data_IF_947116307547
#
_entry.id   IF_947116307547
#
_cell.length_a   1.000
_cell.length_b   1.000
_cell.length_c   1.000
_cell.angle_alpha   90.00
_cell.angle_beta   90.00
_cell.angle_gamma   90.00
#
_symmetry.space_group_name_H-M   'P 1'
#
loop_
_entity.id
_entity.type
_entity.pdbx_description
1 polymer ?
#
# COMPACT_ATOMS: atom_id res chain seq x y z
N UNK A 1 -0.62 2.26 18.19
CA UNK A 1 -0.45 3.20 17.19
C UNK A 1 0.69 3.33 17.00
N UNK A 2 1.87 2.04 16.59
CA UNK A 2 2.85 2.09 16.09
C UNK A 2 2.70 0.92 14.87
N UNK A 3 1.68 0.37 14.45
CA UNK A 3 2.51 -0.71 13.38
C UNK A 3 3.42 -0.35 12.50
N UNK A 4 4.35 -1.22 12.15
CA UNK A 4 5.66 -1.56 11.08
C UNK A 4 5.07 -1.42 9.58
N UNK A 5 3.56 -1.04 9.32
CA UNK A 5 2.92 -0.90 8.23
C UNK A 5 2.03 0.44 8.30
N UNK A 6 3.02 1.70 8.38
CA UNK A 6 2.21 2.30 8.15
C UNK A 6 1.87 2.79 7.29
N UNK A 7 0.72 4.56 6.84
CA UNK A 7 0.18 4.76 5.41
C UNK A 7 1.94 4.78 4.89
N UNK A 8 2.71 5.43 5.00
CA UNK A 8 3.97 5.76 4.07
C UNK A 8 4.59 4.29 4.22
N UNK A 9 4.66 3.38 4.68
CA UNK A 9 5.04 2.56 4.58
C UNK A 9 4.43 1.21 3.00
N UNK A 10 3.26 1.30 3.80
CA UNK A 10 2.03 1.33 2.71
C UNK A 10 2.27 1.68 1.22
N UNK A 11 2.49 2.78 0.85
CA UNK A 11 2.44 4.07 -0.18
C UNK A 11 4.00 3.80 -0.85
N UNK A 12 5.32 3.21 -0.06
CA UNK A 12 5.98 2.97 -0.35
C UNK A 12 6.54 1.86 -1.27
N UNK A 13 5.80 0.71 -0.22
CA UNK A 13 5.63 -0.89 -1.47
C UNK A 13 4.86 -0.54 -2.28
N UNK A 14 3.88 0.43 -2.23
CA UNK A 14 2.89 0.24 -3.62
C UNK A 14 3.57 0.82 -4.65
N UNK A 15 4.28 2.15 -4.32
CA UNK A 15 5.49 2.60 -5.42
C UNK A 15 6.59 1.86 -5.99
N UNK A 16 7.06 1.26 -4.77
CA UNK A 16 8.27 0.72 -5.49
C UNK A 16 8.73 -0.98 -5.32
N UNK A 17 7.37 -2.10 -5.39
CA UNK A 17 7.34 -2.91 -4.94
C UNK A 17 7.77 -3.56 -3.25
N UNK A 18 8.41 -5.06 -4.07
CA UNK A 18 8.87 -5.71 -3.34
C UNK A 18 9.75 -6.86 -3.65
N UNK A 19 11.09 -6.87 -4.48
CA UNK A 19 11.69 -7.73 -4.91
C UNK A 19 11.08 -9.23 -4.97
N UNK A 20 11.23 -9.63 -5.51
CA UNK A 20 10.49 -11.05 -5.79
C UNK A 20 9.35 -11.63 -5.05
N UNK A 21 8.19 -10.72 -4.68
CA UNK A 21 6.82 -10.35 -3.90
C UNK A 21 6.10 -9.54 -4.44
N UNK A 22 6.44 -8.12 -5.02
CA UNK A 22 5.76 -7.76 -5.40
C UNK A 22 5.97 -6.45 -6.07
N UNK A 23 5.48 -6.38 -7.34
CA UNK A 23 6.04 -5.74 -8.32
C UNK A 23 5.46 -4.39 -7.96
N UNK A 24 6.48 -3.14 -8.75
CA UNK A 24 6.70 -1.97 -8.40
C UNK A 24 5.08 -1.49 -9.95
N UNK A 25 4.81 -0.14 -8.75
CA UNK A 25 3.87 0.39 -9.47
C UNK A 25 3.85 1.87 -10.28
N UNK A 26 5.00 2.39 -9.86
CA UNK A 26 5.58 3.60 -10.11
C UNK A 26 5.08 3.82 -11.18
N UNK A 27 4.68 5.05 -11.48
CA UNK A 27 4.44 5.59 -13.32
C UNK A 27 3.11 4.91 -13.66
N UNK A 28 2.65 4.06 -12.83
CA UNK A 28 1.12 3.10 -13.37
C UNK A 28 0.22 3.90 -12.75
N UNK A 29 0.20 4.39 -11.37
CA UNK A 29 -0.88 5.21 -10.82
C UNK A 29 -0.09 7.08 -10.38
N UNK A 30 -1.25 7.53 -10.78
CA UNK A 30 -0.95 9.31 -9.44
C UNK A 30 -0.76 9.02 -8.45
N UNK A 31 0.00 9.72 -7.63
CA UNK A 31 -0.34 10.08 -6.14
C UNK A 31 -1.49 9.70 -5.54
N UNK A 32 -2.67 10.72 -6.00
CA UNK A 32 -3.68 10.70 -5.90
C UNK A 32 -4.21 9.37 -5.75
N UNK A 33 -3.85 8.58 -6.73
CA UNK A 33 -4.72 6.76 -6.58
C UNK A 33 -4.20 6.22 -5.99
N UNK A 34 -3.03 6.02 -5.61
CA UNK A 34 -2.25 5.45 -4.51
C UNK A 34 -2.25 5.49 -3.20
N UNK A 35 -2.78 7.05 -2.69
CA UNK A 35 -3.57 7.41 -1.69
C UNK A 35 -4.61 6.71 -1.46
N UNK A 36 -5.86 6.97 -2.58
CA UNK A 36 -7.43 5.87 -2.60
C UNK A 36 -7.01 4.71 -2.04
N UNK A 37 -6.06 3.85 -3.01
CA UNK A 37 -5.20 2.65 -2.50
C UNK A 37 -5.06 2.58 -1.17
N UNK A 38 -4.18 3.70 -0.53
CA UNK A 38 -3.65 2.78 1.05
C UNK A 38 -5.41 2.73 1.48
N UNK A 39 -6.20 4.36 1.58
CA UNK A 39 -7.35 4.00 2.26
C UNK A 39 -8.29 3.02 2.13
N UNK A 40 -8.11 2.34 0.83
CA UNK A 40 -8.74 0.89 0.82
C UNK A 40 -8.55 -0.17 1.59
N UNK A 41 -7.13 -0.16 1.06
CA UNK A 41 -6.39 -0.98 2.22
C UNK A 41 -6.96 -1.02 3.64
N UNK A 42 -6.85 0.08 4.29
CA UNK A 42 -7.11 0.28 5.74
C UNK A 42 -8.45 -0.17 5.95
N UNK A 43 -9.45 0.28 5.43
CA UNK A 43 -10.82 -0.12 5.29
C UNK A 43 -10.98 -1.55 4.79
N UNK A 44 -10.06 -2.60 4.39
CA UNK A 44 -10.39 -3.41 4.50
C UNK A 44 -10.66 -4.30 6.08
N UNK A 45 -11.74 -4.77 6.57
CA UNK A 45 -11.75 -5.63 7.53
C UNK A 45 -10.72 -6.79 7.65
N UNK A 46 -10.24 -7.18 9.01
CA UNK A 46 -9.14 -8.17 9.39
C UNK A 46 -10.09 -9.70 8.97
N UNK A 47 -9.76 -10.16 8.01
CA UNK A 47 -10.42 -11.25 7.27
C UNK A 47 -10.48 -12.18 8.72
N UNK A 48 -11.72 -12.24 9.43
CA UNK A 48 -12.26 -13.53 10.45
C UNK A 48 -11.80 -14.68 9.80
N UNK A 49 -10.90 -15.31 10.04
CA UNK A 49 -10.24 -16.78 9.38
C UNK A 49 -11.09 -17.82 10.36
#
# INVERSE_FOLDING_TARGET
>A
MNSPRDDDYIRSRIKLGKQGAMPAFDGAFTDAQIDQMVKYIRALKPRDG
#
